data_IF_308712532437
#
_entry.id   IF_308712532437
#
_cell.length_a   1.000
_cell.length_b   1.000
_cell.length_c   1.000
_cell.angle_alpha   90.00
_cell.angle_beta   90.00
_cell.angle_gamma   90.00
#
_symmetry.space_group_name_H-M   'P 1'
#
loop_
_entity.id
_entity.type
_entity.pdbx_description
1 polymer ?
#
# COMPACT_ATOMS: atom_id res chain seq x y z
N UNK A 1 -15.54 -6.72 -6.09
CA UNK A 1 -13.74 -6.37 -6.68
C UNK A 1 -13.73 -5.14 -7.39
N UNK A 2 -14.79 -4.87 -8.38
CA UNK A 2 -14.72 -3.55 -9.15
C UNK A 2 -14.62 -2.32 -7.74
N UNK A 3 -15.86 -2.15 -7.14
CA UNK A 3 -15.54 -0.65 -6.44
C UNK A 3 -14.27 -1.11 -5.32
N UNK A 4 -14.02 -1.91 -4.77
CA UNK A 4 -12.73 -2.14 -3.81
C UNK A 4 -11.90 -1.23 -4.52
N UNK A 5 -11.32 -1.96 -5.89
CA UNK A 5 -10.13 -1.80 -6.07
C UNK A 5 -10.25 -0.19 -6.86
N UNK A 6 -11.35 0.14 -7.41
CA UNK A 6 -11.22 1.48 -7.78
C UNK A 6 -11.08 2.59 -6.79
N UNK A 7 -11.71 2.07 -5.69
CA UNK A 7 -11.58 3.05 -3.78
C UNK A 7 -9.94 2.88 -3.63
N UNK A 8 -9.36 1.68 -3.81
CA UNK A 8 -7.64 1.24 -3.06
C UNK A 8 -6.79 2.21 -4.47
N UNK A 9 -6.86 2.18 -5.61
CA UNK A 9 -6.26 3.29 -6.68
C UNK A 9 -6.58 4.62 -6.74
N UNK A 10 -8.10 4.65 -5.77
CA UNK A 10 -8.21 6.35 -5.63
C UNK A 10 -7.67 6.70 -4.15
N UNK A 11 -7.86 5.89 -3.68
CA UNK A 11 -6.52 6.21 -2.56
C UNK A 11 -5.49 6.38 -2.82
N UNK A 12 -4.67 5.43 -3.34
CA UNK A 12 -3.58 5.63 -3.51
C UNK A 12 -3.15 7.14 -4.00
N UNK A 13 -3.70 7.36 -5.25
CA UNK A 13 -3.29 8.44 -6.08
C UNK A 13 -3.68 9.66 -5.12
N UNK A 14 -4.57 9.70 -3.77
CA UNK A 14 -4.96 10.81 -2.98
C UNK A 14 -3.77 10.86 -2.56
N UNK A 15 -2.91 9.60 -1.59
CA UNK A 15 -2.20 9.60 -0.75
C UNK A 15 -0.79 10.14 -1.74
N UNK A 16 -0.43 10.13 -2.80
CA UNK A 16 0.32 10.61 -3.65
C UNK A 16 0.35 12.46 -3.74
N UNK A 17 -1.18 12.79 -4.26
CA UNK A 17 -1.38 13.86 -3.37
C UNK A 17 -1.00 14.57 -2.59
N UNK A 18 -1.38 14.30 -1.16
CA UNK A 18 -1.26 14.75 0.34
C UNK A 18 0.15 14.63 0.46
N UNK A 19 0.97 14.21 -0.03
CA UNK A 19 2.54 13.63 0.48
C UNK A 19 3.28 15.20 -0.28
N UNK A 20 2.80 15.38 -1.18
CA UNK A 20 3.50 16.94 -1.87
C UNK A 20 2.49 17.65 -1.16
N UNK A 21 1.71 18.27 -0.97
CA UNK A 21 1.17 19.00 0.07
C UNK A 21 1.19 19.45 1.30
N UNK A 22 2.23 18.01 1.88
CA UNK A 22 2.61 18.03 3.10
C UNK A 22 4.00 18.28 3.24
N UNK A 23 4.64 18.45 2.17
CA UNK A 23 6.13 18.18 1.69
C UNK A 23 7.05 19.53 2.93
N UNK A 24 6.42 20.46 3.21
CA UNK A 24 6.38 21.72 3.67
C UNK A 24 6.32 21.11 5.37
N UNK A 25 5.86 20.18 5.78
CA UNK A 25 5.18 20.41 7.28
C UNK A 25 6.22 19.00 7.79
N UNK A 26 5.96 18.81 8.97
CA UNK A 26 6.75 17.84 10.09
C UNK A 26 5.40 16.35 9.84
N UNK A 27 4.49 16.70 8.96
CA UNK A 27 3.71 15.55 8.73
C UNK A 27 4.21 14.61 7.76
N UNK A 28 4.60 12.69 8.31
CA UNK A 28 4.90 12.20 7.57
C UNK A 28 3.38 11.49 7.06
N UNK A 29 3.41 10.99 5.60
CA UNK A 29 2.02 10.06 5.29
C UNK A 29 2.64 8.87 4.82
N UNK A 30 2.51 7.98 5.52
CA UNK A 30 3.02 6.47 5.46
C UNK A 30 1.41 5.65 5.23
N UNK A 31 2.39 5.06 3.91
CA UNK A 31 1.20 3.59 2.79
C UNK A 31 1.34 2.51 3.17
N UNK A 32 0.81 1.77 3.96
CA UNK A 32 1.03 0.52 4.31
C UNK A 32 -0.42 -0.51 3.54
N UNK A 33 0.13 -1.35 2.64
CA UNK A 33 -0.48 -1.98 1.49
C UNK A 33 -0.23 -3.70 2.05
N UNK A 34 -1.26 -4.10 2.95
CA UNK A 34 -1.15 -5.46 2.79
C UNK A 34 -2.04 -6.36 1.68
N UNK A 35 -1.49 -7.73 2.07
CA UNK A 35 -2.23 -9.10 0.70
C UNK A 35 -3.42 -9.22 1.49
N UNK A 36 -4.09 -9.88 1.06
CA UNK A 36 -5.02 -11.08 1.55
C UNK A 36 -4.27 -11.45 3.01
N UNK A 37 -5.10 -11.18 3.96
CA UNK A 37 -4.37 -11.47 5.39
C UNK A 37 -5.59 -12.76 6.36
N UNK A 38 -5.24 -13.74 6.80
CA UNK A 38 -6.37 -14.49 7.88
C UNK A 38 -6.68 -14.10 8.91
N UNK A 39 -8.11 -13.27 8.33
CA UNK A 39 -9.11 -12.77 9.46
C UNK A 39 -10.69 -12.55 9.18
N UNK A 40 -11.23 -12.24 9.48
CA UNK A 40 -12.88 -12.80 9.45
C UNK A 40 -13.25 -12.12 8.19
N UNK A 41 -12.54 -11.17 7.59
CA UNK A 41 -13.36 -10.60 6.08
C UNK A 41 -13.65 -11.52 4.81
N UNK A 42 -13.48 -12.73 5.10
CA UNK A 42 -13.63 -14.09 4.19
C UNK A 42 -14.83 -14.81 5.01
N UNK A 43 -15.49 -14.76 6.48
CA UNK A 43 -16.31 -15.42 7.29
C UNK A 43 -17.58 -15.76 6.75
N UNK A 44 -18.24 -14.68 5.50
CA UNK A 44 -19.02 -14.63 4.63
C UNK A 44 -19.16 -16.32 3.69
N UNK A 45 -17.94 -16.78 3.58
CA UNK A 45 -17.74 -18.09 2.66
C UNK A 45 -17.95 -19.20 4.00
N UNK A 46 -17.49 -19.21 5.79
CA UNK A 46 -17.98 -19.62 6.39
C UNK A 46 -16.50 -19.66 7.37
N UNK A 47 -16.20 -19.37 8.73
CA UNK A 47 -15.37 -19.03 9.60
C UNK A 47 -14.32 -20.39 8.78
N UNK A 48 -14.21 -21.22 8.97
CA UNK A 48 -13.28 -22.36 8.74
C UNK A 48 -12.58 -22.60 7.25
N UNK A 49 -13.11 -21.80 6.24
CA UNK A 49 -12.50 -21.57 5.28
C UNK A 49 -12.34 -20.17 5.01
N UNK A 50 -13.16 -19.16 5.20
CA UNK A 50 -12.51 -17.95 4.90
C UNK A 50 -11.16 -17.39 5.88
N UNK A 51 -11.16 -18.12 7.45
CA UNK A 51 -10.13 -17.43 8.17
C UNK A 51 -8.66 -18.40 7.48
N UNK A 52 -8.97 -19.15 6.11
CA UNK A 52 -8.04 -19.84 5.90
C UNK A 52 -7.33 -19.15 4.47
N UNK A 53 -7.47 -18.12 4.08
CA UNK A 53 -7.60 -17.27 2.47
C UNK A 53 -6.53 -15.83 3.47
N UNK A 54 -5.36 -16.43 2.50
CA UNK A 54 -3.98 -15.03 2.73
C UNK A 54 -3.01 -15.35 3.69
N UNK A 55 -2.47 -14.45 3.71
CA UNK A 55 -1.11 -14.43 4.70
C UNK A 55 -1.46 -14.95 6.51
N UNK A 56 -0.83 -15.82 7.08
CA UNK A 56 -0.93 -15.09 8.53
C UNK A 56 -0.52 -14.34 8.93
N UNK A 57 -1.48 -14.30 9.68
CA UNK A 57 -1.68 -12.78 10.98
C UNK A 57 -0.39 -12.60 11.36
N UNK A 58 0.32 -13.43 12.50
CA UNK A 58 1.72 -13.22 12.80
C UNK A 58 3.03 -12.51 11.85
N UNK A 59 2.71 -13.04 10.58
CA UNK A 59 3.52 -12.97 9.36
C UNK A 59 3.83 -11.85 9.03
N UNK A 60 2.08 -10.99 8.95
CA UNK A 60 1.92 -9.85 8.36
C UNK A 60 2.23 -8.64 9.42
N UNK A 61 2.05 -9.16 10.65
CA UNK A 61 2.88 -8.12 11.41
C UNK A 61 4.24 -7.91 11.51
N UNK A 62 4.54 -9.18 11.73
CA UNK A 62 6.35 -8.70 11.94
C UNK A 62 6.82 -8.30 10.36
N UNK A 63 6.71 -8.19 8.85
CA UNK A 63 6.91 -8.19 7.73
C UNK A 63 6.29 -6.56 8.20
N UNK A 64 4.99 -5.88 8.21
CA UNK A 64 4.17 -4.87 8.19
C UNK A 64 5.27 -4.21 9.24
N UNK A 65 5.65 -4.52 10.57
CA UNK A 65 6.50 -3.58 11.60
C UNK A 65 7.73 -3.51 10.79
N UNK A 66 8.72 -4.47 10.31
CA UNK A 66 9.66 -4.62 9.89
C UNK A 66 9.74 -3.62 9.17
N UNK A 67 9.03 -3.39 7.97
CA UNK A 67 8.72 -2.14 6.82
C UNK A 67 8.60 -0.53 7.43
N UNK A 68 7.87 -0.58 8.91
CA UNK A 68 7.44 0.71 9.35
C UNK A 68 8.71 0.98 10.06
N UNK A 69 9.68 -0.05 11.02
CA UNK A 69 10.89 0.82 11.44
C UNK A 69 12.10 0.83 10.77
N UNK A 70 12.25 0.11 9.51
CA UNK A 70 13.08 0.59 8.56
C UNK A 70 12.63 2.12 7.90
N UNK A 71 11.45 3.08 8.73
CA UNK A 71 11.19 4.39 8.42
C UNK A 71 10.80 4.45 6.92
N UNK A 72 10.50 3.40 5.95
CA UNK A 72 9.51 3.25 4.40
C UNK A 72 8.51 4.08 4.86
N UNK A 73 8.37 5.27 4.07
CA UNK A 73 6.87 5.99 3.83
C UNK A 73 6.00 4.90 2.87
N UNK A 74 6.16 3.81 2.09
CA UNK A 74 5.48 2.90 1.52
C UNK A 74 5.76 1.71 1.76
N UNK A 75 5.15 1.13 2.56
CA UNK A 75 5.26 -0.78 3.20
C UNK A 75 4.38 -1.30 2.74
N UNK A 76 4.95 -2.23 1.69
CA UNK A 76 4.22 -3.35 0.71
C UNK A 76 4.46 -4.85 1.10
N UNK A 77 3.17 -5.63 1.47
CA UNK A 77 3.45 -6.59 2.53
C UNK A 77 3.33 -7.94 1.70
N UNK A 78 3.99 -9.01 1.10
CA UNK A 78 3.04 -9.94 -0.14
C UNK A 78 3.44 -9.24 -1.61
N UNK A 79 3.58 -10.21 -2.33
CA UNK A 79 3.34 -9.51 -3.42
C UNK A 79 2.90 -11.14 -4.35
N UNK A 80 1.93 -10.60 -5.06
CA UNK A 80 1.20 -11.77 -6.24
C UNK A 80 2.32 -11.98 -7.46
N UNK A 81 2.67 -11.22 -7.82
CA UNK A 81 4.13 -10.66 -9.26
C UNK A 81 5.18 -10.71 -8.69
N UNK A 82 6.47 -11.38 -9.16
CA UNK A 82 7.65 -11.38 -8.78
C UNK A 82 7.55 -9.90 -8.35
N UNK A 83 8.65 -10.19 -6.93
CA UNK A 83 8.96 -8.99 -6.25
C UNK A 83 9.50 -7.45 -6.97
N UNK A 84 10.56 -8.15 -7.79
CA UNK A 84 11.17 -6.99 -8.38
C UNK A 84 10.56 -6.35 -9.61
N UNK A 85 9.78 -6.68 -10.14
CA UNK A 85 8.89 -6.41 -11.52
C UNK A 85 8.02 -5.66 -10.64
N UNK A 86 7.38 -5.97 -9.53
CA UNK A 86 6.46 -5.46 -8.60
C UNK A 86 6.73 -4.08 -8.39
N UNK A 87 8.04 -4.06 -7.96
CA UNK A 87 8.16 -2.88 -7.30
C UNK A 87 8.83 -2.15 -8.43
N UNK A 88 9.73 -2.12 -9.49
CA UNK A 88 9.91 -1.78 -10.62
C UNK A 88 8.71 -0.89 -11.12
N UNK A 89 7.31 -1.24 -11.18
CA UNK A 89 5.91 -0.63 -11.65
C UNK A 89 5.52 0.26 -10.57
N UNK A 90 5.65 0.28 -9.61
CA UNK A 90 5.35 0.99 -8.11
C UNK A 90 6.12 2.38 -7.96
N UNK A 91 7.94 2.10 -8.03
CA UNK A 91 8.46 2.76 -8.28
C UNK A 91 8.40 3.61 -8.96
N UNK A 92 8.25 3.54 -10.40
CA UNK A 92 8.29 4.07 -11.92
C UNK A 92 6.88 4.83 -11.86
N UNK A 93 6.05 4.48 -11.53
CA UNK A 93 4.53 5.22 -11.00
C UNK A 93 4.63 6.44 -10.32
N UNK A 94 5.33 6.71 -8.83
CA UNK A 94 5.83 7.49 -8.25
C UNK A 94 6.60 8.29 -8.76
N UNK A 95 7.45 7.96 -9.13
CA UNK A 95 8.61 8.79 -10.19
C UNK A 95 7.91 9.78 -11.07
N UNK A 96 7.16 8.94 -12.10
CA UNK A 96 6.29 10.31 -12.58
C UNK A 96 5.13 10.65 -12.26
N UNK A 97 4.67 10.20 -11.10
CA UNK A 97 3.83 11.55 -10.12
C UNK A 97 4.67 12.84 -9.70
N UNK A 98 5.60 12.25 -8.87
CA UNK A 98 6.91 12.84 -8.06
C UNK A 98 7.23 13.91 -9.35
N UNK A 99 7.62 14.25 -10.77
CA UNK A 99 7.88 14.49 -12.08
C UNK A 99 7.04 15.73 -12.50
N UNK A 100 5.75 15.15 -12.12
CA UNK A 100 4.79 15.85 -12.91
C UNK A 100 4.45 17.13 -11.93
N UNK A 101 4.65 16.35 -10.25
CA UNK A 101 4.44 17.71 -9.35
C UNK A 101 4.72 18.80 -9.46
N UNK A 102 6.33 18.32 -9.76
CA UNK A 102 7.52 19.25 -9.40
C UNK A 102 7.29 20.13 -11.05
N UNK A 103 6.93 19.94 -12.26
CA UNK A 103 6.45 20.96 -12.83
C UNK A 103 5.23 21.35 -13.23
N UNK A 104 4.08 21.40 -11.79
CA UNK A 104 2.93 21.82 -12.52
C UNK A 104 3.15 22.81 -11.04
N UNK A 105 4.26 23.60 -10.43
CA UNK A 105 4.53 23.78 -9.39
C UNK A 105 3.81 23.27 -7.84
N UNK A 106 4.39 22.99 -7.12
CA UNK A 106 4.15 22.53 -5.88
C UNK A 106 2.80 23.37 -5.74
N UNK A 107 1.97 22.42 -5.71
CA UNK A 107 0.31 23.16 -5.36
C UNK A 107 0.05 23.23 -3.48
#
# INVERSE_FOLDING_TARGET
>A
MPAYSAAKAALNAFILCFREQLKSTNVKVVELSPPAVQSELHDYMTPEVGRKIGMPLDQFIDEAFAGLQAGKDQVVVGSIADEKTFYEVLNNRRAMFETLSKLLGSV
#
